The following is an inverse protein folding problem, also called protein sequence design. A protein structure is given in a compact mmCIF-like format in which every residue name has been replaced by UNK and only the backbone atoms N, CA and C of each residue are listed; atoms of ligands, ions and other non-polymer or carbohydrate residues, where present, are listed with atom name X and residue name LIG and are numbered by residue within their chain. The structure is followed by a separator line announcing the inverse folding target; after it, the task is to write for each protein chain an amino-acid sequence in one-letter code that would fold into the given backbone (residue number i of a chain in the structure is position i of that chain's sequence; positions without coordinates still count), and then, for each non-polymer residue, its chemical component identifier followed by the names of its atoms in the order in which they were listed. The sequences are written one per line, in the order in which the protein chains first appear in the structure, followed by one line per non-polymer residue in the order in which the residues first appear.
data_IF_664098574959
#
_entry.id   IF_664098574959
#
_cell.length_a   1.000
_cell.length_b   1.000
_cell.length_c   1.000
_cell.angle_alpha   90.00
_cell.angle_beta   90.00
_cell.angle_gamma   90.00
#
_symmetry.space_group_name_H-M   'P 1'
#
loop_
_entity.id
_entity.type
_entity.pdbx_description
1 polymer ?
#
# COMPACT_ATOMS: atom_id res chain seq x y z
N UNK A 1 47.49 9.07 25.79
CA UNK A 1 47.53 8.88 24.15
C UNK A 1 46.55 7.62 24.00
N UNK A 2 45.32 7.85 23.76
CA UNK A 2 44.46 8.44 22.36
C UNK A 2 44.59 7.09 21.80
N UNK A 3 43.39 6.37 21.17
CA UNK A 3 42.37 6.56 21.06
C UNK A 3 40.77 5.87 21.30
N UNK A 4 39.98 5.76 21.93
CA UNK A 4 39.02 6.13 21.71
C UNK A 4 37.98 5.77 20.26
N UNK A 5 36.81 5.08 20.07
CA UNK A 5 35.75 4.82 19.13
C UNK A 5 35.85 4.22 18.02
N UNK A 6 35.68 2.62 18.13
CA UNK A 6 35.04 1.94 16.95
C UNK A 6 33.93 1.30 17.12
N UNK A 7 33.08 1.57 17.89
CA UNK A 7 31.84 0.38 18.00
C UNK A 7 30.73 0.63 18.52
N UNK A 8 29.94 1.91 17.78
CA UNK A 8 28.78 2.10 18.02
C UNK A 8 27.59 2.46 16.75
N UNK A 9 28.51 1.55 15.47
CA UNK A 9 27.41 1.41 14.69
C UNK A 9 27.30 -0.02 13.74
N UNK A 10 27.01 -0.35 15.19
CA UNK A 10 26.30 -1.85 14.54
C UNK A 10 25.11 -2.65 15.55
N UNK A 11 24.28 -2.63 14.79
CA UNK A 11 22.32 -3.28 15.68
C UNK A 11 21.91 -2.82 15.87
N UNK A 12 20.91 -1.23 15.04
CA UNK A 12 19.89 -0.94 15.19
C UNK A 12 18.91 -2.72 14.92
N UNK A 13 19.38 -3.49 15.71
CA UNK A 13 17.28 -4.27 15.55
C UNK A 13 16.52 -3.86 14.85
N UNK A 14 16.24 -4.76 13.55
CA UNK A 14 15.15 -4.39 12.72
C UNK A 14 14.23 -5.58 13.32
N UNK A 15 14.14 -6.02 14.06
CA UNK A 15 13.13 -6.88 14.59
C UNK A 15 12.03 -5.69 15.12
N UNK A 16 10.99 -5.80 14.54
CA UNK A 16 10.00 -4.81 14.85
C UNK A 16 9.96 -3.72 14.21
N UNK A 17 10.26 -3.10 13.28
CA UNK A 17 10.17 -2.19 12.65
C UNK A 17 9.76 -2.69 11.20
N UNK A 18 8.38 -1.81 11.29
CA UNK A 18 7.32 -2.08 10.63
C UNK A 18 7.47 -0.94 8.91
N UNK A 19 7.13 -1.30 8.04
CA UNK A 19 7.24 -0.28 6.75
C UNK A 19 6.34 -1.18 6.33
N UNK A 20 5.20 0.25 5.27
CA UNK A 20 4.58 0.17 4.56
C UNK A 20 5.37 0.40 2.95
N UNK A 21 4.49 -0.44 1.52
CA UNK A 21 5.16 -0.14 0.76
C UNK A 21 3.80 0.21 -0.11
N UNK A 22 3.90 1.39 -0.78
CA UNK A 22 2.70 1.34 -1.96
C UNK A 22 3.25 1.35 -3.36
N UNK A 23 2.79 1.24 -4.04
CA UNK A 23 2.64 1.30 -5.01
C UNK A 23 1.74 1.46 -6.10
N UNK A 24 2.21 1.99 -7.46
CA UNK A 24 1.30 2.23 -8.75
C UNK A 24 2.10 2.75 -10.13
N UNK A 25 1.49 2.30 -11.19
CA UNK A 25 1.74 1.88 -12.14
C UNK A 25 0.90 2.84 -13.31
N UNK A 26 1.90 3.20 -14.19
CA UNK A 26 1.28 4.68 -14.94
C UNK A 26 1.46 4.15 -16.41
N UNK A 27 0.39 4.26 -17.67
CA UNK A 27 0.00 3.90 -18.91
C UNK A 27 0.07 4.94 -19.74
N UNK A 28 0.53 5.56 -20.64
CA UNK A 28 0.34 6.39 -21.91
C UNK A 28 0.21 5.86 -22.71
N UNK A 29 -1.01 5.26 -22.96
CA UNK A 29 -1.29 4.71 -24.58
C UNK A 29 -0.86 5.31 -25.81
N UNK A 30 -1.41 6.91 -25.43
CA UNK A 30 -1.02 7.94 -27.09
C UNK A 30 0.44 7.88 -27.06
N UNK A 31 0.94 7.98 -26.38
CA UNK A 31 2.63 7.90 -26.00
C UNK A 31 3.30 6.65 -26.24
N UNK A 32 2.44 5.75 -26.03
CA UNK A 32 3.34 4.13 -25.82
C UNK A 32 4.33 4.38 -24.93
N UNK A 33 4.00 5.41 -24.03
CA UNK A 33 4.79 5.30 -22.44
C UNK A 33 4.46 4.45 -21.22
N UNK A 34 5.22 4.08 -20.54
CA UNK A 34 4.83 3.51 -19.18
C UNK A 34 6.05 3.81 -18.33
N UNK A 35 5.06 3.37 -17.57
CA UNK A 35 6.27 3.78 -16.07
C UNK A 35 5.41 3.39 -14.53
N UNK A 36 6.25 2.62 -13.50
CA UNK A 36 6.08 2.53 -12.59
C UNK A 36 6.94 3.52 -11.09
N UNK A 37 6.00 3.60 -10.39
CA UNK A 37 6.46 4.02 -8.97
C UNK A 37 5.89 3.42 -7.95
N UNK A 38 7.21 3.34 -6.95
CA UNK A 38 6.95 2.79 -5.01
C UNK A 38 7.22 3.58 -4.38
N UNK A 39 7.13 3.32 -3.17
CA UNK A 39 7.12 4.31 -1.97
C UNK A 39 7.46 3.06 -0.68
N UNK A 40 8.59 2.93 -0.05
CA UNK A 40 8.44 2.63 1.30
C UNK A 40 8.89 3.36 2.34
N UNK A 41 7.83 2.91 3.28
CA UNK A 41 7.46 3.67 4.55
C UNK A 41 7.67 3.44 5.92
N UNK A 42 8.15 4.00 6.99
CA UNK A 42 8.56 3.02 8.07
C UNK A 42 6.47 3.61 8.75
N UNK A 43 7.41 3.59 10.24
CA UNK A 43 5.65 3.02 10.85
C UNK A 43 5.12 4.62 11.58
N UNK A 44 5.85 5.84 11.23
CA UNK A 44 5.30 6.87 11.67
C UNK A 44 5.46 7.50 10.05
N UNK A 45 5.19 6.64 9.22
CA UNK A 45 4.68 7.13 7.74
C UNK A 45 5.70 8.20 7.01
N UNK A 46 7.25 8.45 7.45
CA UNK A 46 8.74 8.91 7.24
C UNK A 46 9.08 7.87 5.99
N UNK A 47 9.43 8.47 4.66
CA UNK A 47 10.24 8.12 3.55
C UNK A 47 11.54 6.70 3.90
N UNK A 48 11.25 5.92 3.39
CA UNK A 48 12.73 5.65 4.16
C UNK A 48 13.33 5.12 2.16
N UNK A 49 12.40 4.70 1.38
CA UNK A 49 13.00 4.84 0.34
C UNK A 49 11.77 5.03 -1.02
N UNK A 50 12.30 5.67 -2.01
CA UNK A 50 11.29 5.45 -3.36
C UNK A 50 11.85 4.74 -4.14
N UNK A 51 11.18 4.63 -5.54
CA UNK A 51 11.77 4.33 -6.89
C UNK A 51 10.77 4.64 -8.05
N UNK A 52 11.17 5.74 -9.17
CA UNK A 52 10.68 5.43 -10.31
C UNK A 52 11.58 4.93 -11.78
N UNK A 53 10.37 3.92 -12.19
CA UNK A 53 10.70 3.52 -13.50
C UNK A 53 10.28 3.72 -14.49
N UNK A 54 11.06 3.99 -15.60
CA UNK A 54 10.14 4.08 -17.19
C UNK A 54 10.65 2.72 -17.49
N UNK A 55 9.13 2.04 -18.08
CA UNK A 55 8.96 0.65 -19.18
C UNK A 55 8.74 0.92 -20.04
N UNK A 56 8.96 1.40 -20.58
CA UNK A 56 8.81 1.67 -22.24
C UNK A 56 9.32 0.62 -22.73
N UNK A 57 10.68 0.34 -23.20
CA UNK A 57 11.84 -0.46 -23.99
C UNK A 57 11.17 -1.75 -23.24
N UNK A 58 10.84 -2.08 -21.88
CA UNK A 58 10.78 -3.49 -21.19
C UNK A 58 9.51 -3.83 -22.29
N UNK A 59 8.15 -3.31 -22.13
CA UNK A 59 7.24 -3.80 -22.56
C UNK A 59 6.29 -2.74 -23.70
N UNK A 60 7.07 -2.80 -24.79
CA UNK A 60 6.76 -2.09 -26.09
C UNK A 60 5.34 -2.58 -27.33
N UNK A 61 4.94 -3.94 -27.09
CA UNK A 61 3.82 -4.00 -27.47
C UNK A 61 2.76 -5.20 -26.50
N UNK A 62 3.03 -4.90 -25.25
CA UNK A 62 1.71 -5.78 -25.02
C UNK A 62 1.78 -4.99 -23.63
N UNK A 63 1.95 -3.48 -23.40
CA UNK A 63 1.70 -3.37 -21.85
C UNK A 63 0.46 -2.49 -22.17
N UNK A 64 -0.17 -3.06 -21.07
CA UNK A 64 -1.64 -2.07 -20.65
C UNK A 64 -1.44 -1.86 -19.00
N UNK A 65 -2.42 -1.17 -18.56
CA UNK A 65 -2.39 -0.94 -16.81
C UNK A 65 -2.10 -2.07 -15.84
N UNK A 66 -2.60 -2.84 -16.11
CA UNK A 66 -2.56 -4.73 -14.98
C UNK A 66 -1.22 -4.25 -14.79
N UNK A 67 -0.11 -4.93 -15.95
CA UNK A 67 0.96 -5.06 -15.99
C UNK A 67 2.00 -3.57 -15.61
N UNK A 68 1.93 -2.41 -16.08
CA UNK A 68 2.63 -1.69 -15.16
C UNK A 68 2.37 -1.48 -14.00
N UNK A 69 1.46 -1.70 -13.29
CA UNK A 69 0.82 -2.22 -11.96
C UNK A 69 1.63 -3.03 -11.01
N UNK A 70 1.63 -3.92 -11.65
CA UNK A 70 2.52 -5.83 -11.47
C UNK A 70 3.58 -5.36 -11.51
N UNK A 71 3.87 -4.64 -12.04
CA UNK A 71 5.46 -4.75 -12.70
C UNK A 71 6.25 -3.51 -11.44
N UNK A 72 4.82 -2.40 -10.64
CA UNK A 72 5.22 -1.56 -9.88
C UNK A 72 5.33 -2.47 -8.17
N UNK A 73 4.41 -2.97 -8.03
CA UNK A 73 4.42 -4.11 -6.97
C UNK A 73 5.62 -4.86 -7.04
N UNK A 74 5.88 -5.76 -7.79
CA UNK A 74 7.06 -6.57 -8.00
C UNK A 74 8.64 -5.84 -7.57
N UNK A 75 8.73 -4.37 -8.65
CA UNK A 75 9.57 -3.74 -8.04
C UNK A 75 9.81 -3.23 -6.48
N UNK A 76 8.63 -2.74 -6.33
CA UNK A 76 8.79 -2.39 -4.99
C UNK A 76 8.55 -3.48 -3.94
N UNK A 77 8.32 -4.48 -4.00
CA UNK A 77 8.92 -5.89 -3.02
C UNK A 77 10.70 -6.34 -3.46
N UNK A 78 10.87 -6.08 -4.59
CA UNK A 78 12.55 -6.23 -4.67
C UNK A 78 12.96 -5.28 -4.24
N UNK A 79 12.69 -3.88 -4.32
CA UNK A 79 13.56 -3.23 -3.44
C UNK A 79 13.99 -2.70 -1.88
N UNK A 80 12.33 -3.40 -1.31
CA UNK A 80 12.45 -3.93 -0.12
C UNK A 80 13.28 -4.59 0.25
N UNK A 81 13.15 -6.14 -0.29
CA UNK A 81 14.25 -7.26 -0.18
C UNK A 81 15.88 -6.54 -0.37
N UNK A 82 15.94 -5.48 -1.45
CA UNK A 82 17.84 -5.13 -1.86
C UNK A 82 17.66 -4.69 -0.48
N UNK A 83 17.39 -3.84 0.16
CA UNK A 83 17.13 -2.94 1.32
C UNK A 83 16.95 -3.57 2.77
N UNK A 84 16.99 -5.04 2.57
CA UNK A 84 16.78 -5.47 3.81
C UNK A 84 15.52 -5.18 4.44
N UNK A 85 14.19 -4.60 4.35
CA UNK A 85 13.11 -4.02 4.81
C UNK A 85 12.44 -5.02 5.28
N UNK A 86 11.33 -5.21 5.95
CA UNK A 86 10.49 -6.22 6.06
C UNK A 86 9.49 -5.61 6.14
N UNK A 87 8.22 -5.55 4.94
CA UNK A 87 7.29 -4.49 4.92
C UNK A 87 6.08 -5.83 5.22
N UNK A 88 5.22 -5.28 6.09
CA UNK A 88 3.95 -5.73 6.57
C UNK A 88 2.82 -5.79 5.94
N UNK A 89 2.68 -3.90 5.57
CA UNK A 89 1.65 -3.76 4.73
C UNK A 89 2.27 -3.22 3.31
N UNK A 90 1.25 -3.80 2.52
CA UNK A 90 1.22 -3.61 0.98
C UNK A 90 -0.22 -2.84 0.66
N UNK A 91 0.15 -1.71 -0.18
CA UNK A 91 -1.18 -1.15 -0.60
C UNK A 91 -1.30 -0.22 -2.06
N UNK A 92 -1.75 -0.86 -2.61
CA UNK A 92 -2.53 0.02 -4.16
C UNK A 92 -3.89 -0.28 -4.29
N UNK A 93 -4.05 0.50 -5.21
CA UNK A 93 -5.45 0.77 -6.17
C UNK A 93 -5.73 0.11 -6.95
N UNK A 94 -5.10 -0.89 -7.76
CA UNK A 94 -5.67 -1.60 -8.90
C UNK A 94 -5.80 -2.82 -8.15
N UNK A 95 -7.86 -3.13 -8.26
CA UNK A 95 -8.52 -4.01 -7.75
C UNK A 95 -7.70 -5.59 -8.40
N UNK A 96 -7.74 -5.56 -9.87
CA UNK A 96 -7.70 -6.54 -10.70
C UNK A 96 -6.32 -6.94 -10.23
N UNK A 97 -4.81 -6.68 -10.33
CA UNK A 97 -3.78 -6.56 -9.62
C UNK A 97 -4.04 -7.93 -8.66
N UNK A 98 -4.71 -6.86 -7.37
CA UNK A 98 -4.72 -7.23 -6.17
C UNK A 98 -5.24 -8.59 -6.22
N UNK A 99 -6.24 -8.49 -6.57
CA UNK A 99 -7.43 -9.88 -7.00
C UNK A 99 -6.37 -10.85 -7.41
N UNK A 100 -5.57 -10.84 -8.42
CA UNK A 100 -4.48 -12.13 -8.92
C UNK A 100 -3.96 -12.60 -7.90
N UNK A 101 -3.01 -11.60 -7.39
CA UNK A 101 -1.67 -11.70 -6.03
C UNK A 101 -2.41 -12.73 -4.97
N UNK A 102 -3.92 -12.22 -4.56
CA UNK A 102 -4.69 -12.96 -3.16
C UNK A 102 -5.42 -13.83 -3.92
N UNK A 103 -5.52 -14.68 -4.84
CA UNK A 103 -6.04 -15.46 -5.68
C UNK A 103 -7.61 -15.89 -5.85
N UNK A 104 -8.05 -14.12 -5.95
CA UNK A 104 -9.20 -14.53 -5.55
C UNK A 104 -10.17 -14.10 -7.19
N UNK A 105 -9.43 -13.91 -8.14
CA UNK A 105 -9.40 -13.62 -9.52
C UNK A 105 -10.16 -15.34 -10.05
N UNK A 106 -11.35 -15.24 -10.54
CA UNK A 106 -12.06 -16.25 -11.20
C UNK A 106 -11.38 -16.26 -12.29
N UNK A 107 -10.54 -15.07 -13.22
CA UNK A 107 -10.20 -15.66 -14.22
C UNK A 107 -9.03 -15.58 -14.21
N UNK A 108 -8.43 -16.45 -15.22
CA UNK A 108 -7.06 -16.49 -15.33
C UNK A 108 -6.00 -14.87 -15.88
N UNK A 109 -5.47 -14.75 -15.37
CA UNK A 109 -4.26 -13.37 -16.02
C UNK A 109 -3.98 -14.23 -17.60
N UNK A 110 -3.55 -13.20 -18.55
CA UNK A 110 -2.77 -13.44 -20.19
C UNK A 110 -1.23 -13.28 -19.77
N UNK A 111 -0.51 -14.14 -20.34
CA UNK A 111 1.05 -13.47 -20.19
C UNK A 111 0.74 -12.40 -20.84
N UNK A 112 1.59 -11.57 -20.81
CA UNK A 112 2.54 -11.34 -19.09
C UNK A 112 2.37 -11.43 -18.14
N UNK A 113 1.30 -10.81 -17.75
CA UNK A 113 0.68 -10.50 -16.60
C UNK A 113 0.73 -11.74 -15.40
N UNK A 114 0.44 -13.00 -15.97
CA UNK A 114 0.45 -14.11 -15.05
C UNK A 114 2.27 -14.46 -14.31
N UNK A 115 3.14 -14.00 -15.82
CA UNK A 115 4.46 -14.23 -14.97
C UNK A 115 4.86 -13.57 -14.11
N UNK A 116 4.21 -12.33 -13.77
CA UNK A 116 4.42 -11.34 -12.67
C UNK A 116 4.27 -11.50 -11.93
N UNK A 117 2.39 -12.04 -11.61
CA UNK A 117 2.03 -12.41 -10.73
C UNK A 117 2.17 -13.54 -9.40
N UNK A 118 2.79 -14.97 -10.88
CA UNK A 118 3.38 -15.78 -10.61
C UNK A 118 5.15 -15.24 -9.52
N UNK A 119 5.69 -14.34 -9.68
CA UNK A 119 7.09 -13.70 -9.30
C UNK A 119 6.80 -12.94 -8.02
N UNK A 120 5.73 -12.45 -7.95
CA UNK A 120 4.77 -11.45 -6.51
C UNK A 120 4.51 -12.35 -5.63
N UNK A 121 3.71 -13.44 -6.23
CA UNK A 121 3.37 -14.51 -4.81
C UNK A 121 4.46 -14.95 -4.43
N UNK A 122 5.70 -15.67 -4.93
CA UNK A 122 6.87 -16.00 -4.19
C UNK A 122 7.72 -14.88 -3.57
N UNK A 123 7.41 -13.84 -3.41
CA UNK A 123 7.79 -12.94 -2.90
C UNK A 123 6.91 -12.40 -1.44
N UNK A 124 5.83 -12.82 -1.78
CA UNK A 124 4.55 -12.49 -0.53
C UNK A 124 5.17 -13.26 0.97
N UNK A 125 5.37 -13.39 2.11
CA UNK A 125 5.19 -14.28 2.91
C UNK A 125 4.58 -13.13 4.52
N UNK A 126 3.30 -13.66 4.21
CA UNK A 126 2.69 -13.08 5.38
C UNK A 126 2.42 -11.37 5.43
N UNK A 127 2.47 -11.14 4.45
CA UNK A 127 2.21 -9.19 4.20
C UNK A 127 0.44 -9.08 4.15
N UNK A 128 -0.03 -7.80 4.85
CA UNK A 128 -1.42 -7.15 4.66
C UNK A 128 -1.41 -6.65 3.52
N UNK A 129 -2.03 -7.24 2.10
CA UNK A 129 -2.61 -6.11 1.00
C UNK A 129 -3.63 -5.65 1.08
N UNK A 130 -4.21 -4.49 1.06
CA UNK A 130 -4.96 -3.59 1.25
C UNK A 130 -5.33 -2.88 -0.34
N UNK A 131 -6.49 -2.66 -0.55
CA UNK A 131 -6.97 -2.02 -2.29
C UNK A 131 -6.98 -0.83 -1.11
N UNK A 132 -7.16 0.60 -1.67
CA UNK A 132 -6.77 1.85 -1.03
C UNK A 132 -7.66 2.85 -2.05
N UNK A 133 -8.01 3.86 -1.96
CA UNK A 133 -8.50 4.90 -2.88
C UNK A 133 -7.20 5.42 -3.10
N UNK A 134 -7.45 5.93 -4.70
CA UNK A 134 -6.22 6.43 -6.00
C UNK A 134 -5.67 8.10 -4.87
N UNK A 135 -6.62 8.76 -4.34
CA UNK A 135 -6.51 9.79 -3.66
C UNK A 135 -5.21 9.39 -2.56
N UNK A 136 -5.23 8.42 -1.45
CA UNK A 136 -4.54 7.77 -0.65
C UNK A 136 -3.26 7.32 -1.31
N UNK A 137 -3.27 7.25 -2.48
CA UNK A 137 -2.34 6.36 -3.25
C UNK A 137 -1.07 7.55 -4.62
N UNK A 138 -1.15 8.90 -4.00
CA UNK A 138 -1.24 9.83 -4.95
C UNK A 138 0.59 9.82 -4.98
N UNK A 139 1.15 9.88 -4.34
CA UNK A 139 2.61 9.70 -4.20
C UNK A 139 3.22 8.58 -4.95
N UNK A 140 2.73 7.06 -5.25
CA UNK A 140 3.53 6.22 -6.09
C UNK A 140 2.66 6.80 -7.00
N UNK A 141 1.29 7.36 -7.35
CA UNK A 141 0.99 7.51 -8.55
C UNK A 141 1.66 8.75 -9.29
N UNK A 142 2.07 9.59 -8.40
CA UNK A 142 3.00 10.61 -9.01
C UNK A 142 4.43 9.97 -9.86
N UNK A 143 4.83 9.22 -8.69
CA UNK A 143 6.13 8.60 -9.12
C UNK A 143 6.12 7.67 -10.46
N UNK A 144 5.13 6.96 -10.54
CA UNK A 144 4.77 5.96 -11.57
C UNK A 144 4.57 7.23 -13.12
N UNK A 145 3.82 7.97 -12.76
CA UNK A 145 3.62 9.44 -13.74
C UNK A 145 4.81 9.85 -13.89
N UNK A 146 6.05 10.00 -13.28
CA UNK A 146 7.22 10.58 -13.03
C UNK A 146 8.24 9.28 -14.19
N UNK A 147 7.94 8.40 -14.10
CA UNK A 147 8.73 7.26 -14.57
C UNK A 147 8.13 7.24 -16.27
N UNK A 148 7.05 7.41 -16.39
CA UNK A 148 6.56 7.21 -17.71
C UNK A 148 6.82 8.25 -18.34
N UNK A 149 6.68 9.80 -17.72
CA UNK A 149 6.40 10.84 -18.82
C UNK A 149 7.86 12.08 -18.54
N UNK A 150 8.93 11.34 -17.92
CA UNK A 150 10.18 12.06 -17.64
C UNK A 150 11.66 11.74 -17.58
N UNK A 151 11.19 10.76 -16.74
CA UNK A 151 12.63 9.65 -17.14
C UNK A 151 12.55 8.65 -18.85
N UNK A 152 14.18 8.66 -19.05
CA UNK A 152 14.51 8.62 -20.07
C UNK A 152 14.00 6.67 -20.32
N UNK A 153 13.98 6.40 -21.20
CA UNK A 153 13.45 4.94 -21.73
C UNK A 153 14.60 3.91 -21.42
N UNK A 154 14.24 3.00 -20.59
CA UNK A 154 14.75 2.40 -19.60
C UNK A 154 15.87 2.53 -18.26
N UNK A 155 15.31 3.86 -17.74
CA UNK A 155 15.95 4.64 -16.63
C UNK A 155 15.16 4.19 -15.69
N UNK A 156 15.93 3.77 -14.65
CA UNK A 156 15.20 3.85 -12.66
C UNK A 156 16.14 4.61 -12.11
N UNK A 157 14.90 5.69 -11.20
CA UNK A 157 15.65 6.41 -10.48
C UNK A 157 15.52 6.00 -8.92
N UNK A 158 16.21 6.05 -8.28
CA UNK A 158 15.67 5.67 -6.41
C UNK A 158 15.88 7.00 -5.81
N UNK A 159 15.46 6.77 -4.95
CA UNK A 159 15.31 7.93 -3.67
C UNK A 159 14.94 7.75 -2.49
N UNK A 160 16.61 8.30 -1.68
CA UNK A 160 16.44 7.80 -0.05
C UNK A 160 16.41 8.68 0.85
N UNK A 161 16.06 9.98 0.13
CA UNK A 161 15.67 11.64 1.25
C UNK A 161 14.06 12.14 0.80
N UNK A 162 13.67 12.71 1.11
CA UNK A 162 12.35 14.00 0.79
C UNK A 162 13.32 15.06 -0.38
N UNK A 163 14.16 14.98 -0.04
CA UNK A 163 15.28 16.39 -0.93
C UNK A 163 15.63 15.62 -2.45
N UNK A 164 15.56 14.09 -2.51
CA UNK A 164 16.04 13.89 -3.58
C UNK A 164 14.77 13.71 -4.50
N UNK A 165 13.71 13.69 -4.35
CA UNK A 165 12.93 13.57 -4.83
C UNK A 165 12.32 14.48 -5.81
N UNK A 166 11.62 13.72 -7.06
CA UNK A 166 11.00 15.53 -8.02
C UNK A 166 10.11 16.16 -7.06
N UNK A 167 10.62 17.38 -7.23
CA UNK A 167 9.88 18.62 -6.56
C UNK A 167 7.93 18.27 -6.05
N UNK A 168 7.29 18.06 -7.41
CA UNK A 168 6.29 17.49 -7.23
C UNK A 168 5.61 16.10 -6.57
N UNK A 169 6.29 15.70 -6.13
CA UNK A 169 6.01 14.11 -5.56
C UNK A 169 6.54 14.75 -3.67
N UNK A 170 8.06 15.53 -4.18
CA UNK A 170 8.10 15.71 -2.07
C UNK A 170 7.32 16.73 -1.44
N UNK A 171 6.62 17.65 -2.35
CA UNK A 171 5.26 18.78 -1.99
C UNK A 171 4.28 17.52 -1.97
N UNK A 172 3.92 16.31 -2.59
CA UNK A 172 2.84 15.52 -1.75
C UNK A 172 2.81 14.92 -0.44
N UNK A 173 4.37 14.76 -0.36
CA UNK A 173 4.59 13.85 1.17
C UNK A 173 5.02 15.32 2.31
N UNK A 174 5.17 16.24 1.75
CA UNK A 174 4.75 17.44 2.57
C UNK A 174 3.56 17.64 3.08
N UNK A 175 2.54 17.70 1.99
CA UNK A 175 0.76 18.13 2.32
C UNK A 175 0.57 16.72 3.01
N UNK A 176 1.16 15.91 3.00
CA UNK A 176 0.51 14.40 3.90
C UNK A 176 0.83 14.57 5.65
N UNK A 177 2.23 15.17 5.58
CA UNK A 177 2.82 15.43 6.93
C UNK A 177 2.21 16.31 7.86
N UNK A 178 1.76 17.47 7.11
CA UNK A 178 1.40 18.71 7.28
C UNK A 178 -0.47 18.26 7.77
N UNK A 179 -1.09 17.52 7.02
CA UNK A 179 -2.48 17.11 7.45
C UNK A 179 -2.31 16.40 8.97
N UNK A 180 -1.22 15.44 8.82
CA UNK A 180 -1.44 14.53 10.04
C UNK A 180 -0.66 15.28 11.43
N UNK A 181 -0.11 16.36 11.42
CA UNK A 181 0.10 16.99 12.30
C UNK A 181 -0.98 18.35 12.97
N UNK A 182 -2.05 18.87 11.80
CA UNK A 182 -3.00 19.04 12.25
C UNK A 182 -4.23 18.45 12.89
N UNK A 183 -4.28 17.27 12.46
CA UNK A 183 -5.38 16.33 13.58
C UNK A 183 -4.76 15.93 14.73
N UNK A 184 -3.49 15.82 14.68
CA UNK A 184 -3.10 15.86 16.08
C UNK A 184 -3.05 16.67 17.16
N UNK A 185 -2.64 17.86 16.99
CA UNK A 185 -3.52 19.10 17.45
C UNK A 185 -4.32 19.28 17.89
N UNK A 186 -5.54 19.12 17.03
CA UNK A 186 -6.69 19.17 17.19
C UNK A 186 -7.43 18.09 18.55
N UNK A 187 -6.69 17.28 18.61
CA UNK A 187 -6.66 16.13 19.42
C UNK A 187 -6.51 16.56 20.32
N UNK A 188 -5.44 16.95 20.86
CA UNK A 188 -4.27 16.82 22.44
C UNK A 188 -4.84 18.44 22.60
N UNK A 189 -5.85 19.36 22.50
CA UNK A 189 -6.58 20.64 22.39
C UNK A 189 -7.88 20.69 23.25
N UNK A 190 -8.43 19.72 22.87
CA UNK A 190 -10.29 19.92 24.01
C UNK A 190 -10.30 18.66 25.08
N UNK A 191 -10.54 19.36 26.31
CA UNK A 191 -11.10 18.00 26.85
C UNK A 191 -12.56 17.58 26.75
N UNK A 192 -11.94 16.13 27.35
CA UNK A 192 -12.85 15.01 26.51
C UNK A 192 -14.56 15.39 27.28
N UNK A 193 -15.34 15.75 25.73
CA UNK A 193 -16.75 15.37 26.12
C UNK A 193 -17.48 15.58 24.79
N UNK A 194 -17.17 14.61 23.85
CA UNK A 194 -19.04 14.59 22.84
C UNK A 194 -18.16 14.65 21.48
N UNK A 195 -17.92 13.08 21.13
CA UNK A 195 -17.72 13.20 19.82
C UNK A 195 -18.84 12.08 19.64
N UNK A 196 -20.32 11.94 19.68
CA UNK A 196 -21.10 11.40 19.09
C UNK A 196 -22.15 12.31 18.17
N UNK A 197 -22.28 13.27 18.11
CA UNK A 197 -23.23 13.83 17.17
C UNK A 197 -22.54 15.31 16.77
N UNK A 198 -21.97 15.21 15.17
CA UNK A 198 -21.86 15.85 14.44
C UNK A 198 -20.79 15.35 13.08
N UNK A 199 -21.46 14.62 12.24
CA UNK A 199 -20.77 13.96 11.23
C UNK A 199 -21.34 15.29 9.87
N UNK A 200 -20.68 16.25 10.35
CA UNK A 200 -21.22 17.21 9.40
C UNK A 200 -19.96 17.68 8.94
N UNK A 201 -19.91 17.29 7.08
CA UNK A 201 -19.28 18.03 6.13
C UNK A 201 -17.47 18.08 6.45
N UNK A 202 -16.63 17.17 6.34
CA UNK A 202 -15.19 17.86 5.86
C UNK A 202 -14.48 16.42 5.14
N UNK A 203 -14.54 16.68 3.89
CA UNK A 203 -13.51 15.86 2.57
C UNK A 203 -13.20 14.36 3.42
N UNK A 204 -13.09 13.61 2.37
CA UNK A 204 -12.63 11.90 2.11
C UNK A 204 -11.46 11.51 2.79
N UNK A 205 -10.23 12.49 3.50
CA UNK A 205 -9.22 12.52 3.66
C UNK A 205 -9.43 12.17 5.57
N UNK A 206 -10.68 12.45 5.86
CA UNK A 206 -10.88 12.34 7.41
C UNK A 206 -11.48 10.78 8.04
N UNK A 207 -12.06 10.45 6.71
CA UNK A 207 -12.55 8.91 6.96
C UNK A 207 -11.72 7.92 6.37
N UNK A 208 -10.38 8.29 5.72
CA UNK A 208 -9.12 7.14 5.51
C UNK A 208 -8.34 7.02 6.84
N UNK A 209 -7.97 7.92 7.52
CA UNK A 209 -7.30 8.33 9.09
C UNK A 209 -7.97 7.96 9.75
N UNK A 210 -9.06 7.93 9.96
CA UNK A 210 -10.33 7.15 11.29
C UNK A 210 -10.41 5.61 11.48
N UNK A 211 -10.40 5.01 9.76
CA UNK A 211 -10.25 3.93 9.58
C UNK A 211 -9.55 3.19 10.15
N UNK A 212 -7.95 4.08 9.90
CA UNK A 212 -6.61 3.37 10.29
C UNK A 212 -6.53 3.75 11.58
N UNK A 213 -7.16 4.24 12.13
CA UNK A 213 -6.94 4.67 13.76
C UNK A 213 -8.08 3.49 14.29
N UNK A 214 -8.99 3.54 13.94
CA UNK A 214 -9.94 1.91 14.36
C UNK A 214 -9.52 0.23 14.15
N UNK A 215 -8.78 0.43 12.76
CA UNK A 215 -8.21 -0.77 12.66
C UNK A 215 -7.52 -1.27 13.37
N UNK A 216 -6.61 -0.32 13.39
CA UNK A 216 -5.65 0.07 15.02
C UNK A 216 -6.00 -0.19 16.26
N UNK A 217 -6.94 0.30 16.28
CA UNK A 217 -7.48 0.32 17.52
C UNK A 217 -7.76 -1.55 18.03
N UNK A 218 -9.04 -1.37 16.84
CA UNK A 218 -9.66 -3.11 16.92
C UNK A 218 -8.12 -4.36 16.72
N UNK A 219 -6.98 -4.30 16.88
CA UNK A 219 -6.07 -5.30 16.63
C UNK A 219 -5.33 -5.34 17.83
N UNK A 220 -4.99 -4.26 18.75
CA UNK A 220 -4.74 -3.88 19.61
C UNK A 220 -5.38 -4.18 21.03
N UNK A 221 -6.91 -3.85 20.57
CA UNK A 221 -7.81 -3.97 21.91
C UNK A 221 -8.04 -5.45 22.19
N UNK A 222 -7.80 -6.69 21.39
CA UNK A 222 -7.73 -7.88 21.64
C UNK A 222 -9.31 -8.36 21.40
N UNK A 223 -10.26 -8.01 21.42
CA UNK A 223 -11.67 -8.03 21.26
C UNK A 223 -12.01 -9.14 19.57
N UNK A 224 -11.67 -10.27 20.48
CA UNK A 224 -12.28 -11.62 19.24
C UNK A 224 -13.64 -10.98 19.56
N UNK A 225 -14.30 -11.31 18.22
CA UNK A 225 -15.85 -11.87 17.94
C UNK A 225 -16.17 -12.95 18.04
N UNK A 226 -16.33 -13.01 19.34
CA UNK A 226 -16.89 -14.47 19.83
C UNK A 226 -18.52 -13.90 19.32
N UNK A 227 -18.86 -14.98 18.45
CA UNK A 227 -20.26 -14.98 17.69
C UNK A 227 -21.29 -15.77 18.59
N UNK A 228 -22.35 -15.45 19.51
CA UNK A 228 -23.15 -15.86 20.45
C UNK A 228 -24.19 -16.01 19.60
N UNK A 229 -23.77 -17.67 19.32
CA UNK A 229 -25.15 -18.72 19.09
C UNK A 229 -25.72 -18.94 20.41
N UNK A 230 -26.86 -18.42 20.22
CA UNK A 230 -28.24 -18.59 21.23
C UNK A 230 -29.43 -18.23 20.56
N UNK A 231 -30.02 -19.52 19.84
CA UNK A 231 -30.79 -20.55 20.20
C UNK A 231 -32.55 -19.26 20.08
N UNK A 232 -33.00 -19.15 19.04
CA UNK A 232 -34.42 -19.53 19.62
C UNK A 232 -35.81 -19.16 18.34
N UNK A 233 -35.71 -20.85 17.27
CA UNK A 233 -37.41 -21.58 17.70
C UNK A 233 -37.62 -22.32 16.84
N UNK A 234 -38.42 -22.86 17.77
CA UNK A 234 -39.21 -24.74 17.18
C UNK A 234 -39.90 -24.10 16.52
N UNK A 235 -40.33 -24.52 15.17
CA UNK A 235 -41.42 -25.72 15.22
C UNK A 235 -41.79 -25.66 13.50
N UNK A 236 -41.69 -27.03 13.02
CA UNK A 236 -42.92 -27.71 12.15
C UNK A 236 -42.08 -28.45 11.06
N UNK A 237 -42.37 -30.04 11.86
CA UNK A 237 -41.99 -31.32 10.83
C UNK A 237 -42.58 -31.45 9.48
N UNK A 238 -41.92 -31.43 8.64
CA UNK A 238 -43.13 -32.01 7.42
C UNK A 238 -43.31 -33.43 7.19
N UNK A 239 -44.41 -34.05 7.08
CA UNK A 239 -45.03 -35.71 6.76
C UNK A 239 -44.27 -36.27 5.90
N UNK A 240 -43.92 -37.85 5.63
CA UNK A 240 -43.48 -37.90 4.54
C UNK A 240 -44.57 -38.18 3.44
N UNK A 241 -44.95 -37.99 1.97
CA UNK A 241 -45.83 -38.21 1.26
C UNK A 241 -45.33 -39.87 0.70
N UNK A 242 -46.57 -40.95 0.70
CA UNK A 242 -46.80 -42.45 0.42
C UNK A 242 -46.25 -41.93 -1.30
N UNK A 243 -45.92 -43.14 -1.68
CA UNK A 243 -46.09 -43.49 -3.12
C UNK A 243 -46.83 -44.40 -3.26
N UNK A 244 -48.07 -44.13 -4.26
CA UNK A 244 -48.98 -44.99 -5.21
C UNK A 244 -48.76 -44.73 -6.25
#
# INVERSE_FOLDING_TARGET
MSNNNQWSILGRSTYGKMYTLNFDGSYNNQANKSGAGCVIRDSQGELVVAAAYNLTETYPDNCNVAIVEAVALRNGLKLAKDHNLNINIIKGDNTEVIDHVLERSRRTSKPPLSRIIQQIIGMIDGQNILIIDREANRVADKLASWGCNRLQEGVRMFYATDADLPPQVSELISQEKSSFSSIREEYDGEGGSSLAENIGMAGAAVAGVAMLAWGMYKLMSGESSADKDEDKDKAKAPQPREFD
#
